data_IF_908292491164
#
_entry.id   IF_908292491164
#
_cell.length_a   1.000
_cell.length_b   1.000
_cell.length_c   1.000
_cell.angle_alpha   90.00
_cell.angle_beta   90.00
_cell.angle_gamma   90.00
#
_symmetry.space_group_name_H-M   'P 1'
#
loop_
_entity.id
_entity.type
_entity.pdbx_description
1 polymer ?
#
# COMPACT_ATOMS: atom_id res chain seq x y z
N UNK A 1 20.50 8.03 18.41
CA UNK A 1 20.61 7.94 16.99
C UNK A 1 19.16 8.65 16.66
N UNK A 2 19.08 9.88 15.51
CA UNK A 2 18.00 10.17 14.74
C UNK A 2 17.93 9.10 13.95
N UNK A 3 16.83 8.94 13.75
CA UNK A 3 16.87 7.66 12.59
C UNK A 3 16.01 8.05 11.31
N UNK A 4 16.00 9.49 11.27
CA UNK A 4 15.08 10.10 10.04
C UNK A 4 16.63 10.38 9.01
N UNK A 5 16.97 10.27 8.25
CA UNK A 5 17.54 10.80 7.31
C UNK A 5 17.74 11.88 6.56
N UNK A 6 18.26 13.11 6.68
CA UNK A 6 17.80 14.19 6.07
C UNK A 6 18.01 14.28 4.60
N UNK A 7 16.68 14.96 3.78
CA UNK A 7 16.80 14.66 2.27
C UNK A 7 15.88 16.19 2.04
N UNK A 8 15.97 16.63 1.22
CA UNK A 8 15.52 17.99 0.98
C UNK A 8 14.36 18.21 0.26
N UNK A 9 13.86 17.09 -0.40
CA UNK A 9 12.69 16.83 -0.76
C UNK A 9 11.68 15.27 -0.45
N UNK A 10 12.75 14.46 0.13
CA UNK A 10 12.01 13.41 0.25
C UNK A 10 11.97 13.28 2.28
N UNK A 11 10.51 14.02 3.06
CA UNK A 11 10.03 14.21 4.01
C UNK A 11 10.07 12.99 5.11
N UNK A 12 9.81 12.04 4.60
CA UNK A 12 9.41 10.98 5.30
C UNK A 12 10.17 9.17 5.31
N UNK A 13 11.35 10.11 5.57
CA UNK A 13 13.11 8.77 4.62
C UNK A 13 13.34 8.91 5.91
N UNK A 14 13.09 7.25 6.19
CA UNK A 14 14.29 6.60 7.62
C UNK A 14 14.43 5.51 7.73
N UNK A 15 15.20 4.92 8.90
CA UNK A 15 16.38 3.50 8.79
C UNK A 15 15.17 3.05 9.71
N UNK A 16 14.91 1.69 9.73
CA UNK A 16 14.06 0.74 10.67
C UNK A 16 14.96 -0.04 11.51
N UNK A 17 16.19 0.26 11.49
CA UNK A 17 17.44 -0.57 12.40
C UNK A 17 17.42 0.21 14.25
N UNK A 18 17.96 -0.60 14.24
CA UNK A 18 17.86 0.03 16.31
C UNK A 18 16.95 -0.30 16.98
N UNK A 19 15.75 -0.96 16.68
CA UNK A 19 14.47 -1.53 17.02
C UNK A 19 15.21 -2.07 18.31
N UNK A 20 14.74 -2.77 19.35
CA UNK A 20 14.43 -4.23 20.13
C UNK A 20 13.62 -5.16 20.04
N UNK A 21 14.05 -5.98 19.60
CA UNK A 21 13.61 -7.37 19.51
C UNK A 21 13.40 -8.35 20.13
N UNK A 22 12.68 -9.46 20.25
CA UNK A 22 12.78 -10.40 21.00
C UNK A 22 13.64 -11.53 20.79
N UNK A 23 14.38 -11.88 21.77
CA UNK A 23 14.94 -13.10 22.01
C UNK A 23 16.93 -11.95 22.04
N UNK A 24 16.48 -10.34 22.65
CA UNK A 24 17.70 -10.26 22.57
C UNK A 24 18.10 -9.40 21.32
N UNK A 25 17.34 -9.86 20.47
CA UNK A 25 18.30 -8.87 19.27
C UNK A 25 17.52 -7.40 19.46
N UNK A 26 18.46 -7.24 18.08
CA UNK A 26 18.18 -5.66 17.59
C UNK A 26 18.07 -5.93 16.28
N UNK A 27 17.21 -4.80 15.23
CA UNK A 27 17.19 -4.85 14.35
C UNK A 27 18.12 -3.99 13.33
N UNK A 28 18.51 -4.76 12.56
CA UNK A 28 19.87 -3.88 12.11
C UNK A 28 20.42 -2.97 11.08
N UNK A 29 20.70 -1.82 11.70
CA UNK A 29 20.46 -0.68 10.79
C UNK A 29 20.97 -0.61 9.22
N UNK A 30 20.48 0.09 8.61
CA UNK A 30 20.95 0.19 7.13
C UNK A 30 20.69 -1.09 6.19
N UNK A 31 19.41 -1.90 6.52
CA UNK A 31 18.98 -3.26 5.60
C UNK A 31 17.54 -2.95 5.62
N UNK A 32 16.59 -1.62 6.37
CA UNK A 32 15.29 -1.36 5.12
C UNK A 32 14.95 0.14 6.21
N UNK A 33 14.98 0.36 5.03
CA UNK A 33 14.16 1.97 4.78
C UNK A 33 13.24 2.29 4.69
N UNK A 34 12.08 2.85 4.98
CA UNK A 34 10.94 3.48 4.90
C UNK A 34 11.10 4.70 4.17
N UNK A 35 10.30 4.89 3.57
CA UNK A 35 10.15 6.38 2.79
C UNK A 35 8.51 7.39 2.34
N UNK A 36 8.34 8.65 1.79
CA UNK A 36 7.43 8.89 0.90
C UNK A 36 7.50 8.66 -0.44
N UNK A 37 7.13 9.45 -1.52
CA UNK A 37 7.42 9.36 -3.03
C UNK A 37 8.39 9.31 -3.34
N UNK A 38 9.23 8.73 -4.15
CA UNK A 38 10.61 8.35 -4.45
C UNK A 38 10.71 9.02 -5.75
N UNK A 39 9.64 9.30 -6.72
CA UNK A 39 9.84 9.94 -7.82
C UNK A 39 10.02 11.30 -7.77
N UNK A 40 10.16 12.11 -6.71
CA UNK A 40 10.59 13.46 -6.17
C UNK A 40 12.55 13.37 -6.49
N UNK A 41 13.14 12.04 -6.55
CA UNK A 41 14.24 11.99 -6.99
C UNK A 41 14.48 12.37 -8.59
N UNK A 42 13.74 12.34 -9.40
CA UNK A 42 13.76 12.88 -10.86
C UNK A 42 14.21 14.61 -11.19
N UNK A 43 13.33 15.13 -9.47
CA UNK A 43 12.91 16.55 -9.67
C UNK A 43 14.33 17.63 -9.64
N UNK A 44 14.40 18.35 -10.67
CA UNK A 44 15.53 18.88 -10.83
C UNK A 44 16.66 19.41 -9.96
N UNK A 45 16.03 20.01 -8.32
CA UNK A 45 16.50 20.47 -7.55
C UNK A 45 16.99 18.96 -6.24
N UNK A 46 16.58 18.44 -7.13
CA UNK A 46 16.73 16.86 -6.29
C UNK A 46 17.78 16.02 -6.49
N UNK A 47 19.30 16.75 -7.28
CA UNK A 47 20.86 16.66 -7.10
C UNK A 47 21.46 15.91 -5.67
N UNK A 48 20.96 16.65 -4.43
CA UNK A 48 22.41 16.35 -3.26
C UNK A 48 21.46 14.89 -3.22
N UNK A 49 20.01 15.03 -2.88
CA UNK A 49 19.00 14.13 -2.63
C UNK A 49 19.53 12.83 -3.14
N UNK A 50 19.50 12.55 -4.74
CA UNK A 50 19.98 10.96 -5.67
C UNK A 50 21.34 10.72 -5.15
N UNK A 51 22.31 11.52 -4.67
CA UNK A 51 23.45 11.43 -4.34
C UNK A 51 23.55 10.69 -2.97
N UNK A 52 23.05 11.21 -2.52
CA UNK A 52 22.36 10.75 -0.96
C UNK A 52 21.79 9.29 -0.79
N UNK A 53 20.59 9.43 -1.75
CA UNK A 53 20.67 7.85 -2.10
C UNK A 53 20.80 7.14 -2.04
N UNK A 54 21.90 7.09 -3.52
CA UNK A 54 22.84 6.18 -3.83
C UNK A 54 23.88 5.71 -2.97
N UNK A 55 24.38 6.81 -2.26
CA UNK A 55 25.30 6.39 -1.71
C UNK A 55 24.99 5.53 -0.11
N UNK A 56 23.42 5.68 0.02
CA UNK A 56 22.43 4.20 0.79
C UNK A 56 22.87 2.73 0.48
N UNK A 57 23.30 2.46 -0.83
CA UNK A 57 23.47 1.30 -1.82
C UNK A 57 22.19 0.52 -1.48
N UNK A 58 21.30 1.25 -1.79
CA UNK A 58 19.89 0.20 -2.10
C UNK A 58 19.87 -0.71 -3.36
N UNK A 59 19.36 -1.33 -3.45
CA UNK A 59 19.24 -2.50 -3.91
C UNK A 59 18.14 -2.80 -4.37
N UNK A 60 17.33 -2.69 -3.39
CA UNK A 60 15.89 -3.35 -3.87
C UNK A 60 14.96 -2.27 -3.11
N UNK A 61 13.75 -2.16 -4.14
CA UNK A 61 12.72 -1.07 -3.89
C UNK A 61 11.09 -1.40 -4.08
N UNK A 62 10.15 -1.21 -3.02
CA UNK A 62 9.10 -1.91 -2.96
C UNK A 62 8.07 -0.37 -3.16
N UNK A 63 7.42 -0.70 -4.16
CA UNK A 63 6.70 0.79 -4.23
C UNK A 63 5.05 0.15 -3.82
N UNK A 64 4.35 0.44 -3.06
CA UNK A 64 3.19 0.59 -2.47
C UNK A 64 2.28 1.28 -2.80
N UNK A 65 2.27 2.39 -3.81
CA UNK A 65 1.61 2.97 -4.62
C UNK A 65 0.34 2.00 -5.66
N UNK A 66 -1.12 2.68 -5.68
CA UNK A 66 -1.88 2.47 -7.21
C UNK A 66 -0.82 2.76 -8.33
N UNK A 67 -1.32 2.09 -9.68
CA UNK A 67 -0.75 1.94 -10.50
C UNK A 67 -0.86 3.27 -11.51
N UNK A 68 -1.86 3.91 -10.78
CA UNK A 68 -2.01 5.60 -11.62
C UNK A 68 -1.69 6.17 -10.73
N UNK A 69 -1.49 6.30 -9.72
CA UNK A 69 -0.01 6.96 -8.54
C UNK A 69 1.27 7.36 -9.44
N UNK A 70 2.02 5.97 -10.04
CA UNK A 70 3.06 5.78 -10.76
C UNK A 70 2.86 6.43 -12.27
N UNK A 71 2.05 6.14 -13.09
CA UNK A 71 1.73 6.39 -14.21
C UNK A 71 1.97 8.26 -13.90
N UNK A 72 0.99 8.87 -12.99
CA UNK A 72 1.16 10.22 -12.64
C UNK A 72 2.44 10.75 -12.42
N UNK A 73 3.05 10.10 -11.53
CA UNK A 73 4.12 10.84 -10.60
C UNK A 73 5.55 10.39 -11.04
N UNK A 74 5.73 9.00 -11.84
CA UNK A 74 6.86 8.34 -12.21
C UNK A 74 7.31 7.65 -10.97
N UNK A 75 8.08 6.86 -11.27
CA UNK A 75 8.72 5.30 -10.49
C UNK A 75 10.26 6.37 -9.71
N UNK A 76 11.18 5.71 -9.03
CA UNK A 76 12.27 5.82 -8.45
C UNK A 76 12.90 5.69 -9.73
N UNK A 77 14.05 6.81 -9.92
CA UNK A 77 14.98 6.76 -10.54
C UNK A 77 16.02 5.26 -11.32
N UNK A 78 15.76 5.15 -12.33
CA UNK A 78 16.45 3.77 -12.71
C UNK A 78 17.83 3.46 -12.31
N UNK A 79 18.10 2.64 -12.19
CA UNK A 79 19.30 2.49 -12.14
C UNK A 79 19.64 1.34 -12.01
N UNK A 80 20.80 0.95 -12.80
CA UNK A 80 21.81 -0.63 -12.85
C UNK A 80 21.86 -1.68 -11.43
N UNK A 81 21.17 -2.79 -11.53
CA UNK A 81 20.97 -3.63 -10.35
C UNK A 81 20.25 -3.09 -9.83
N UNK A 82 19.13 -2.24 -9.87
CA UNK A 82 18.32 -1.81 -8.94
C UNK A 82 17.01 -2.78 -8.95
N UNK A 83 16.32 -3.51 -8.35
CA UNK A 83 15.69 -4.11 -8.43
C UNK A 83 13.73 -3.06 -7.87
N UNK A 84 13.01 -3.28 -8.89
CA UNK A 84 12.05 -2.46 -8.57
C UNK A 84 10.71 -3.62 -8.27
N UNK A 85 10.17 -3.33 -7.39
CA UNK A 85 8.95 -4.36 -7.26
C UNK A 85 7.70 -3.52 -6.95
N UNK A 86 6.93 -3.19 -7.99
CA UNK A 86 5.25 -2.92 -7.98
C UNK A 86 4.42 -3.46 -6.79
N UNK A 87 3.83 -3.51 -5.68
CA UNK A 87 2.62 -4.21 -5.01
C UNK A 87 1.77 -3.37 -4.21
N UNK A 88 1.11 -3.23 -5.13
CA UNK A 88 0.08 -1.91 -4.53
C UNK A 88 -0.94 -2.83 -3.72
N UNK A 89 -1.00 -2.52 -2.33
CA UNK A 89 -1.45 -3.30 -1.37
C UNK A 89 -2.79 -2.70 -0.91
N UNK A 90 -3.43 -1.34 -1.30
CA UNK A 90 -4.87 -0.89 -1.01
C UNK A 90 -5.49 -0.90 -2.90
N UNK A 91 -6.37 -1.84 -2.81
CA UNK A 91 -6.73 -1.95 -3.95
C UNK A 91 -8.75 -1.70 -4.20
N UNK A 92 -9.11 -0.48 -3.02
CA UNK A 92 -10.08 0.20 -3.33
C UNK A 92 -9.38 1.54 -3.75
N UNK A 93 -9.56 2.24 -4.32
CA UNK A 93 -10.13 3.80 -4.89
C UNK A 93 -10.37 4.72 -3.87
N UNK A 94 -9.39 4.91 -3.30
CA UNK A 94 -9.51 6.08 -2.34
C UNK A 94 -8.96 7.72 -2.11
N UNK A 95 -10.12 8.83 -2.47
CA UNK A 95 -9.54 10.02 -3.06
C UNK A 95 -9.41 10.96 -1.43
N UNK A 96 -8.43 11.26 -1.15
CA UNK A 96 -7.77 12.18 0.06
C UNK A 96 -8.63 13.37 0.05
N UNK A 97 -8.13 13.78 -0.75
CA UNK A 97 -9.04 14.99 -1.46
C UNK A 97 -10.44 15.35 -1.41
N UNK A 98 -11.28 14.06 -2.01
CA UNK A 98 -12.40 14.10 -1.92
C UNK A 98 -13.03 13.95 -0.34
N UNK A 99 -12.18 13.44 0.49
CA UNK A 99 -13.10 13.13 1.52
C UNK A 99 -13.51 13.83 2.61
N UNK A 100 -14.47 14.70 2.38
CA UNK A 100 -14.25 16.10 3.40
C UNK A 100 -14.50 15.68 5.48
N UNK A 101 -14.70 16.81 5.99
CA UNK A 101 -14.33 16.43 7.48
C UNK A 101 -15.53 15.24 7.53
N UNK A 102 -14.73 14.34 8.12
CA UNK A 102 -15.55 12.82 8.94
C UNK A 102 -15.88 13.41 10.39
N UNK A 103 -16.72 12.81 10.68
CA UNK A 103 -17.24 12.39 12.06
C UNK A 103 -16.49 11.39 12.71
N UNK A 104 -16.02 11.41 13.63
CA UNK A 104 -15.05 10.45 14.08
C UNK A 104 -13.86 10.11 13.18
N UNK A 105 -12.86 11.20 12.85
CA UNK A 105 -11.63 10.77 12.40
C UNK A 105 -10.95 9.23 12.32
N UNK A 106 -10.97 8.94 13.37
CA UNK A 106 -9.84 8.46 14.47
C UNK A 106 -10.85 6.82 13.49
N UNK A 107 -11.81 6.78 13.82
CA UNK A 107 -12.51 5.16 13.31
C UNK A 107 -12.46 5.06 11.59
N UNK A 108 -12.36 6.12 11.01
CA UNK A 108 -12.77 6.12 9.66
C UNK A 108 -10.92 5.78 9.34
N UNK A 109 -10.02 6.50 9.84
CA UNK A 109 -8.73 6.13 10.24
C UNK A 109 -8.06 4.67 10.66
N UNK A 110 -8.87 3.47 11.53
CA UNK A 110 -9.02 2.60 12.17
C UNK A 110 -9.55 1.43 11.13
N UNK A 111 -10.60 2.07 10.56
CA UNK A 111 -11.60 0.77 9.55
C UNK A 111 -10.25 0.98 8.09
N UNK A 112 -9.71 1.56 7.83
CA UNK A 112 -9.32 1.64 6.70
C UNK A 112 -7.82 0.46 6.46
N UNK A 113 -7.18 0.59 7.45
CA UNK A 113 -5.74 -0.26 7.69
C UNK A 113 -7.02 -2.05 7.65
N UNK A 114 -7.87 -1.90 8.05
CA UNK A 114 -8.59 -3.48 7.66
C UNK A 114 -9.10 -3.56 6.74
N UNK A 115 -9.45 -2.80 6.05
CA UNK A 115 -9.76 -2.86 4.17
C UNK A 115 -8.49 -3.22 3.27
N UNK A 116 -7.60 -2.29 3.80
CA UNK A 116 -5.84 -3.03 3.39
C UNK A 116 -5.56 -4.71 3.52
N UNK A 117 -5.97 -4.77 5.10
CA UNK A 117 -5.56 -5.87 5.44
C UNK A 117 -6.54 -7.12 4.83
N UNK A 118 -8.06 -6.88 4.95
CA UNK A 118 -8.80 -7.89 3.80
C UNK A 118 -8.55 -8.18 2.43
N UNK A 119 -8.14 -6.94 2.13
CA UNK A 119 -8.31 -7.53 0.12
C UNK A 119 -6.77 -7.47 -0.41
N UNK A 120 -5.81 -6.57 0.41
CA UNK A 120 -4.51 -6.46 -0.21
C UNK A 120 -3.56 -8.10 1.10
N UNK A 121 -4.23 -8.96 1.61
CA UNK A 121 -3.15 -9.35 2.19
C UNK A 121 -1.78 -10.81 1.10
N UNK A 122 -2.67 -11.01 -0.01
CA UNK A 122 -1.48 -11.68 -0.67
C UNK A 122 -0.52 -10.41 -1.29
N UNK A 123 -0.54 -9.42 -1.53
CA UNK A 123 0.67 -8.16 -2.09
C UNK A 123 1.05 -7.89 -1.07
N UNK A 124 0.60 -7.99 0.28
CA UNK A 124 1.16 -7.61 1.99
C UNK A 124 2.15 -8.93 1.80
N UNK A 125 1.74 -10.47 1.62
CA UNK A 125 2.49 -11.64 1.87
C UNK A 125 3.74 -11.29 0.59
N UNK A 126 3.56 -11.02 -0.45
CA UNK A 126 4.54 -10.71 -1.46
C UNK A 126 5.78 -9.65 -0.82
N UNK A 127 4.86 -8.23 -0.13
CA UNK A 127 6.12 -7.64 -0.34
C UNK A 127 6.79 -8.55 0.79
N UNK A 128 6.73 -9.01 2.15
CA UNK A 128 7.33 -9.65 3.09
C UNK A 128 8.19 -10.89 2.40
N UNK A 129 7.97 -11.21 1.90
CA UNK A 129 8.40 -12.37 1.14
C UNK A 129 9.79 -11.55 0.20
N UNK A 130 9.38 -10.63 -0.44
CA UNK A 130 11.01 -9.83 -1.62
C UNK A 130 11.03 -8.79 -0.42
N UNK A 131 11.26 -8.81 0.85
CA UNK A 131 11.57 -8.28 2.05
C UNK A 131 12.62 -9.16 2.93
N UNK A 132 12.51 -10.44 2.98
CA UNK A 132 12.88 -11.17 3.05
C UNK A 132 14.31 -11.87 2.81
N UNK A 133 14.13 -12.16 1.38
CA UNK A 133 14.98 -12.57 0.15
C UNK A 133 15.55 -11.27 -0.48
N UNK A 134 15.76 -10.24 -0.02
CA UNK A 134 16.46 -8.62 -1.10
C UNK A 134 17.73 -8.84 -0.91
N UNK A 135 18.71 -8.79 -1.86
CA UNK A 135 19.72 -8.98 -1.69
C UNK A 135 20.55 -7.54 -1.60
N UNK A 136 20.18 -7.36 -0.43
CA UNK A 136 21.44 -5.92 0.26
C UNK A 136 20.08 -5.13 0.35
N UNK A 137 20.69 -3.95 0.88
CA UNK A 137 19.30 -2.64 1.64
C UNK A 137 18.38 -2.31 0.82
N UNK A 138 16.88 -2.37 1.52
CA UNK A 138 15.86 -2.33 0.59
C UNK A 138 15.04 -0.86 1.04
N UNK A 139 14.28 -0.36 0.38
CA UNK A 139 13.15 0.77 0.61
C UNK A 139 11.49 0.10 0.60
N UNK A 140 10.96 0.12 1.15
CA UNK A 140 9.65 0.65 1.02
C UNK A 140 8.67 1.98 0.97
N UNK A 141 8.10 1.87 0.09
CA UNK A 141 7.41 3.51 0.47
C UNK A 141 5.88 3.30 -0.63
N UNK A 142 5.17 4.48 -0.13
CA UNK A 142 3.99 5.16 -0.86
C UNK A 142 3.53 6.61 -1.23
N UNK A 143 3.12 6.89 -1.50
CA UNK A 143 2.84 8.38 -1.61
C UNK A 143 3.59 9.25 -0.55
N UNK A 144 2.84 8.89 0.54
CA UNK A 144 3.46 10.05 1.67
C UNK A 144 4.33 9.00 2.90
N UNK A 145 4.41 7.51 2.61
CA UNK A 145 5.12 7.14 3.67
C UNK A 145 4.09 6.87 4.67
N UNK A 146 3.13 7.66 4.80
CA UNK A 146 1.99 7.68 6.11
C UNK A 146 1.22 6.26 6.76
N UNK A 147 0.49 5.65 5.70
CA UNK A 147 -0.70 4.66 5.72
C UNK A 147 0.42 3.82 5.54
N UNK A 148 -0.10 3.42 3.78
CA UNK A 148 0.38 1.65 3.24
C UNK A 148 1.53 1.18 3.91
N UNK A 149 2.74 2.58 3.72
CA UNK A 149 4.06 1.97 4.09
C UNK A 149 4.41 2.25 5.80
N UNK A 150 3.42 2.72 6.47
CA UNK A 150 3.44 2.77 7.93
C UNK A 150 2.47 1.36 8.47
N UNK A 151 1.76 0.74 7.44
CA UNK A 151 0.92 -0.67 7.87
C UNK A 151 2.30 -2.18 8.02
N UNK A 152 3.24 -1.70 6.57
CA UNK A 152 3.71 -2.75 6.40
C UNK A 152 5.32 -2.37 7.15
N UNK A 153 5.72 -1.58 7.71
CA UNK A 153 6.74 -1.32 8.57
C UNK A 153 6.05 -1.88 9.91
N UNK A 154 4.79 -1.41 10.39
CA UNK A 154 4.21 -2.15 11.92
C UNK A 154 4.42 -3.29 11.96
N UNK A 155 3.87 -4.21 10.53
CA UNK A 155 4.19 -5.41 10.73
C UNK A 155 5.29 -6.05 10.37
N UNK A 156 6.39 -5.37 9.63
CA UNK A 156 7.37 -6.16 9.70
C UNK A 156 8.36 -6.03 10.92
N UNK A 157 8.14 -4.91 11.74
CA UNK A 157 8.73 -4.92 13.27
C UNK A 157 8.02 -5.62 14.35
N UNK A 158 6.77 -6.03 14.02
CA UNK A 158 5.79 -6.78 14.51
C UNK A 158 6.04 -8.22 14.73
N UNK A 159 6.82 -8.41 13.53
CA UNK A 159 7.28 -10.19 13.19
C UNK A 159 8.49 -10.49 13.25
N UNK A 160 9.28 -9.28 13.49
CA UNK A 160 10.40 -9.37 14.19
C UNK A 160 10.09 -9.30 15.96
N UNK A 161 9.23 -9.23 16.28
CA UNK A 161 9.29 -9.16 17.23
C UNK A 161 9.67 -7.77 18.53
N UNK A 162 9.21 -6.91 18.02
CA UNK A 162 9.26 -5.30 18.10
C UNK A 162 7.88 -4.93 19.07
N UNK A 163 8.28 -4.86 20.70
CA UNK A 163 6.95 -4.11 21.23
C UNK A 163 5.94 -3.30 21.10
N UNK A 164 4.80 -3.68 20.80
CA UNK A 164 3.66 -2.48 20.48
C UNK A 164 4.06 -1.11 20.54
N UNK A 165 3.98 -0.75 21.75
CA UNK A 165 4.68 0.71 22.43
C UNK A 165 6.06 1.18 21.03
N UNK A 166 7.04 0.21 20.89
CA UNK A 166 7.70 0.53 20.47
C UNK A 166 7.15 0.98 18.45
N UNK A 167 6.46 0.37 17.84
CA UNK A 167 6.22 0.17 17.02
C UNK A 167 5.50 0.93 16.68
N UNK A 168 4.06 1.34 17.24
CA UNK A 168 3.39 2.95 17.74
C UNK A 168 4.11 4.04 17.65
N UNK A 169 5.33 4.03 18.38
CA UNK A 169 6.22 5.22 18.42
C UNK A 169 6.98 5.52 16.98
N UNK A 170 7.47 4.51 16.46
CA UNK A 170 7.87 4.66 14.98
C UNK A 170 6.92 4.73 13.99
N UNK A 171 5.69 4.70 14.03
CA UNK A 171 4.37 4.62 12.94
C UNK A 171 4.19 6.16 13.32
N UNK A 172 4.34 6.49 14.70
CA UNK A 172 3.59 8.21 14.77
C UNK A 172 4.99 9.28 14.85
N UNK A 173 6.07 8.66 14.51
CA UNK A 173 7.76 9.61 13.37
C UNK A 173 7.13 10.35 12.66
N UNK A 174 5.80 9.24 11.46
CA UNK A 174 5.25 10.76 10.61
C UNK A 174 5.28 11.88 10.76
N UNK A 175 4.81 11.69 11.89
CA UNK A 175 4.31 13.27 12.19
C UNK A 175 5.20 14.63 12.04
N UNK A 176 6.53 14.07 11.94
CA UNK A 176 7.67 15.11 11.58
C UNK A 176 7.91 15.81 10.41
N UNK A 177 7.31 14.30 9.29
CA UNK A 177 7.08 14.59 7.60
C UNK A 177 5.80 15.54 7.74
N UNK A 178 5.10 15.59 8.24
CA UNK A 178 3.50 15.72 7.99
C UNK A 178 3.39 17.96 7.25
N UNK A 179 4.53 18.73 7.64
CA UNK A 179 4.56 19.87 7.29
C UNK A 179 4.73 19.81 5.92
N UNK A 180 6.01 19.09 5.70
CA UNK A 180 6.54 19.23 4.32
C UNK A 180 6.22 18.25 3.40
N UNK A 181 4.91 17.50 3.67
CA UNK A 181 4.55 16.43 2.92
C UNK A 181 2.94 17.45 2.32
N UNK A 182 2.62 18.13 3.37
CA UNK A 182 1.52 19.31 2.96
C UNK A 182 1.71 20.49 2.00
N UNK A 183 3.19 20.84 2.67
CA UNK A 183 3.50 22.07 1.19
C UNK A 183 3.66 21.51 -0.07
N UNK A 184 3.94 20.62 -0.19
CA UNK A 184 4.50 19.50 -1.45
C UNK A 184 3.40 19.03 -1.89
N UNK A 185 2.06 19.06 -1.43
CA UNK A 185 0.57 18.30 -1.94
C UNK A 185 0.33 20.02 -2.16
N UNK A 186 0.19 20.90 -1.20
CA UNK A 186 -0.24 22.40 -1.85
C UNK A 186 0.28 22.84 -3.26
N UNK A 187 1.72 22.50 -3.22
CA UNK A 187 1.99 23.45 -4.52
C UNK A 187 1.84 22.33 -5.44
N UNK A 188 1.42 20.83 -5.47
CA UNK A 188 1.14 20.55 -6.84
C UNK A 188 -0.16 20.42 -7.16
N UNK A 189 -1.51 20.75 -6.27
CA UNK A 189 -3.04 21.01 -6.26
C UNK A 189 -3.63 22.35 -6.15
N UNK A 190 -2.78 23.16 -5.66
CA UNK A 190 -2.86 24.84 -6.04
C UNK A 190 -4.45 24.88 -5.18
N UNK A 191 -4.05 23.96 -4.38
CA UNK A 191 -5.31 24.21 -2.89
C UNK A 191 -4.78 23.94 -1.56
N UNK A 192 -5.28 23.78 -0.06
CA UNK A 192 -5.18 23.48 1.16
C UNK A 192 -5.45 22.06 1.11
N UNK A 193 -4.41 21.42 1.91
CA UNK A 193 -4.53 19.85 1.54
C UNK A 193 -5.89 19.41 2.57
N UNK A 194 -6.27 18.70 2.08
CA UNK A 194 -7.69 17.76 2.50
C UNK A 194 -7.15 17.82 4.13
N UNK A 195 -8.20 18.21 4.84
CA UNK A 195 -7.87 18.15 6.56
C UNK A 195 -7.99 15.79 6.82
N UNK A 196 -6.62 15.90 6.26
CA UNK A 196 -6.21 14.53 6.89
C UNK A 196 -5.23 14.33 7.98
N UNK A 197 -6.12 14.30 9.19
CA UNK A 197 -5.95 13.61 10.23
C UNK A 197 -4.44 14.68 11.23
N UNK A 198 -4.60 15.24 11.72
CA UNK A 198 -3.56 15.66 13.06
C UNK A 198 -3.84 14.27 14.28
N UNK A 199 -2.75 13.54 14.62
CA UNK A 199 -3.03 12.53 15.20
C UNK A 199 -3.11 13.35 16.81
N UNK A 200 -3.62 13.92 16.95
CA UNK A 200 -4.48 14.31 18.41
C UNK A 200 -4.61 13.16 18.87
N UNK A 201 -4.50 12.26 19.79
CA UNK A 201 -4.16 11.21 19.94
C UNK A 201 -5.70 11.34 21.67
N UNK A 202 -6.58 11.07 21.25
CA UNK A 202 -7.44 11.40 22.70
C UNK A 202 -7.23 10.76 23.83
N UNK A 203 -7.59 11.87 24.52
CA UNK A 203 -6.72 12.20 26.24
C UNK A 203 -6.97 10.81 26.86
N UNK A 204 -5.78 10.05 26.97
CA UNK A 204 -5.74 8.73 27.50
C UNK A 204 -6.51 8.96 28.55
N UNK A 205 -7.25 7.50 28.92
CA UNK A 205 -8.72 7.70 29.72
C UNK A 205 -7.60 7.94 31.27
N UNK A 206 -7.61 8.78 31.95
CA UNK A 206 -6.87 8.93 33.56
C UNK A 206 -7.47 7.37 33.92
N UNK A 207 -6.27 6.61 34.88
CA UNK A 207 -6.14 5.41 35.30
C UNK A 207 -6.94 5.43 36.54
N UNK A 208 -8.32 5.26 36.58
CA UNK A 208 -9.19 5.09 37.71
C UNK A 208 -9.24 3.68 38.03
N UNK A 209 -8.43 3.29 38.69
CA UNK A 209 -8.44 1.47 39.16
C UNK A 209 -9.90 1.20 39.54
N UNK A 210 -10.49 0.76 38.28
CA UNK A 210 -11.71 -0.23 38.70
C UNK A 210 -11.44 -1.67 38.66
N UNK A 211 -11.45 -2.28 39.41
CA UNK A 211 -10.88 -3.68 39.36
C UNK A 211 -12.70 -4.59 39.18
N UNK A 212 -12.10 -5.02 38.02
CA UNK A 212 -13.65 -5.77 37.09
C UNK A 212 -12.88 -7.08 37.36
N UNK A 213 -13.32 -8.11 38.55
CA UNK A 213 -13.21 -9.43 38.42
C UNK A 213 -13.39 -9.99 37.06
N UNK A 214 -12.42 -10.73 36.37
CA UNK A 214 -13.11 -11.32 35.15
C UNK A 214 -13.24 -12.79 35.47
N UNK A 215 -14.42 -13.35 36.14
CA UNK A 215 -14.62 -14.64 36.70
C UNK A 215 -14.67 -15.46 35.22
N UNK A 216 -13.54 -15.92 35.39
CA UNK A 216 -13.54 -17.05 34.22
C UNK A 216 -14.12 -18.46 33.99
N UNK A 217 -15.39 -18.23 33.20
CA UNK A 217 -15.92 -20.04 33.41
C UNK A 217 -15.65 -21.07 32.72
N UNK A 218 -14.80 -21.82 33.72
CA UNK A 218 -14.09 -23.18 33.18
C UNK A 218 -15.57 -24.06 32.70
N UNK A 219 -15.66 -23.68 30.68
CA UNK A 219 -16.47 -25.01 30.36
C UNK A 219 -15.35 -26.57 30.35
N UNK A 220 -16.07 -27.48 30.79
CA UNK A 220 -15.60 -28.91 31.37
C UNK A 220 -16.20 -29.53 29.90
N UNK A 221 -14.92 -30.33 29.73
CA UNK A 221 -15.31 -31.53 28.37
C UNK A 221 -16.06 -32.15 28.88
N UNK A 222 -16.83 -33.27 28.01
CA UNK A 222 -17.54 -33.73 28.31
C UNK A 222 -16.89 -35.36 28.12
N UNK A 223 -17.51 -36.38 28.77
CA UNK A 223 -16.88 -37.59 29.24
C UNK A 223 -16.95 -38.65 27.67
N UNK A 224 -15.78 -39.18 27.14
CA UNK A 224 -16.04 -40.68 25.81
C UNK A 224 -16.78 -41.58 26.14
N UNK A 225 -18.06 -41.89 25.62
CA UNK A 225 -18.08 -43.08 25.87
C UNK A 225 -18.12 -44.10 24.18
N UNK A 226 -17.40 -45.31 23.99
CA UNK A 226 -17.27 -46.16 22.95
C UNK A 226 -18.73 -46.74 23.28
N UNK A 227 -19.40 -46.86 21.38
CA UNK A 227 -20.15 -48.20 21.26
C UNK A 227 -20.48 -48.02 19.84
N UNK A 228 -19.63 -48.92 18.99
CA UNK A 228 -20.05 -49.90 18.03
C UNK A 228 -21.47 -49.75 17.02
N UNK A 229 -21.17 -49.60 15.68
CA UNK A 229 -22.05 -49.92 14.78
C UNK A 229 -22.89 -50.95 14.94
N UNK A 230 -24.59 -50.82 14.18
CA UNK A 230 -24.75 -50.93 13.07
C UNK A 230 -25.96 -50.56 11.97
N UNK A 231 -25.82 -50.33 10.82
CA UNK A 231 -26.49 -50.69 9.65
C UNK A 231 -28.08 -50.07 9.95
N UNK A 232 -28.56 -49.19 9.32
CA UNK A 232 -29.97 -49.15 8.52
C UNK A 232 -31.02 -47.76 8.91
N UNK A 233 -30.94 -47.34 7.80
CA UNK A 233 -31.89 -45.92 7.36
C UNK A 233 -33.52 -46.30 7.47
N UNK A 234 -33.98 -45.85 7.85
CA UNK A 234 -35.21 -45.43 6.51
C UNK A 234 -35.58 -43.84 6.29
N UNK A 235 -36.26 -43.30 5.39
CA UNK A 235 -36.54 -41.95 5.19
C UNK A 235 -37.67 -41.40 5.69
N UNK A 236 -37.86 -40.26 6.29
CA UNK A 236 -39.25 -39.69 6.53
C UNK A 236 -38.81 -37.89 5.70
N UNK A 237 -40.34 -37.39 5.08
CA UNK A 237 -40.86 -36.67 4.17
C UNK A 237 -40.84 -35.24 4.13
N UNK A 238 -39.97 -34.56 3.22
CA UNK A 238 -40.58 -32.92 2.87
C UNK A 238 -41.64 -32.42 3.26
N UNK A 239 -41.09 -31.38 3.99
CA UNK A 239 -41.96 -30.26 4.37
C UNK A 239 -41.59 -29.08 3.42
N UNK A 240 -42.95 -28.00 3.03
CA UNK A 240 -42.70 -27.19 1.89
C UNK A 240 -41.77 -25.69 2.03
N UNK A 241 -41.82 -25.24 1.41
CA UNK A 241 -41.14 -23.76 0.74
C UNK A 241 -41.81 -22.35 1.71
N UNK A 242 -40.66 -21.90 2.33
CA UNK A 242 -41.18 -21.02 2.97
C UNK A 242 -40.66 -19.59 1.44
N UNK A 243 -41.42 -18.42 1.24
CA UNK A 243 -41.37 -17.87 0.18
C UNK A 243 -40.48 -16.83 0.80
N UNK A 244 -39.21 -16.47 -0.32
CA UNK A 244 -38.51 -15.38 -0.42
C UNK A 244 -39.06 -14.50 -1.92
N UNK A 245 -39.20 -13.17 -1.97
CA UNK A 245 -39.56 -12.37 -2.96
C UNK A 245 -38.26 -12.35 -3.58
N UNK A 246 -38.79 -12.51 -4.74
CA UNK A 246 -37.80 -12.31 -5.65
C UNK A 246 -36.44 -10.92 -5.79
N UNK A 247 -35.29 -11.06 -6.05
CA UNK A 247 -33.90 -9.66 -5.58
C UNK A 247 -34.48 -9.11 -7.40
N UNK A 248 -34.49 -8.38 -7.48
CA UNK A 248 -34.65 -7.04 -8.01
C UNK A 248 -33.25 -6.77 -9.19
N UNK A 249 -32.70 -6.82 -10.59
CA UNK A 249 -32.06 -6.99 -10.70
C UNK A 249 -31.36 -6.20 -10.40
N UNK A 250 -30.09 -5.51 -10.86
CA UNK A 250 -29.21 -4.37 -10.58
C UNK A 250 -29.27 -3.46 -11.53
N UNK A 251 -29.68 -2.65 -11.21
CA UNK A 251 -30.21 -1.06 -11.96
C UNK A 251 -28.68 -0.83 -13.74
N UNK A 252 -28.70 -0.72 -14.40
CA UNK A 252 -27.61 -0.12 -15.78
C UNK A 252 -27.04 1.01 -14.69
N UNK A 253 -25.76 1.00 -14.84
CA UNK A 253 -24.77 2.09 -14.74
C UNK A 253 -25.53 3.57 -15.70
N UNK A 254 -25.30 4.82 -15.02
CA UNK A 254 -25.52 5.89 -15.76
C UNK A 254 -25.12 5.95 -17.19
N UNK A 255 -24.98 6.26 -18.17
CA UNK A 255 -24.28 6.82 -19.63
C UNK A 255 -23.22 7.86 -19.17
N UNK A 256 -22.46 7.38 -19.59
CA UNK A 256 -20.68 8.35 -19.39
C UNK A 256 -21.34 9.97 -20.09
N UNK A 257 -21.18 11.16 -19.76
CA UNK A 257 -20.85 11.69 -20.34
C UNK A 257 -20.77 11.89 -22.29
N UNK A 258 -21.48 12.36 -22.75
CA UNK A 258 -20.62 12.41 -24.51
C UNK A 258 -19.64 12.88 -24.44
N UNK A 259 -19.05 12.22 -25.52
CA UNK A 259 -17.06 12.33 -25.87
C UNK A 259 -17.61 13.62 -26.63
N UNK A 260 -16.54 14.88 -25.88
CA UNK A 260 -16.42 15.99 -26.64
C UNK A 260 -15.00 15.75 -27.50
N UNK A 261 -15.46 15.16 -29.04
CA UNK A 261 -14.44 15.37 -30.50
C UNK A 261 -13.65 16.94 -30.54
N UNK A 262 -12.77 16.66 -29.63
CA UNK A 262 -11.64 17.80 -29.73
C UNK A 262 -11.33 18.31 -31.26
N UNK A 263 -12.26 19.04 -32.04
CA UNK A 263 -11.84 19.68 -33.31
C UNK A 263 -10.56 20.35 -33.14
N UNK A 264 -9.44 20.24 -33.56
CA UNK A 264 -8.47 21.45 -33.66
C UNK A 264 -8.12 21.42 -35.23
N UNK A 265 -8.53 22.55 -35.44
CA UNK A 265 -8.27 23.34 -37.07
C UNK A 265 -8.10 24.91 -36.77
N UNK A 266 -6.71 25.71 -37.36
CA UNK A 266 -6.19 26.05 -37.68
C UNK A 266 -5.09 26.66 -35.97
N UNK A 267 -3.70 26.97 -36.71
CA UNK A 267 -3.02 27.47 -37.81
C UNK A 267 -2.05 28.48 -37.33
N UNK A 268 -0.90 28.21 -38.03
CA UNK A 268 0.06 29.05 -38.13
C UNK A 268 0.92 28.02 -38.73
N UNK A 269 1.98 28.66 -39.71
CA UNK A 269 2.86 28.05 -40.45
C UNK A 269 4.35 29.10 -39.60
N UNK A 270 5.49 28.74 -39.56
CA UNK A 270 6.07 28.20 -41.32
C UNK A 270 7.70 27.78 -39.91
N UNK A 271 8.69 27.10 -40.88
CA UNK A 271 9.94 27.02 -40.96
C UNK A 271 10.24 25.64 -40.70
N UNK A 272 10.77 24.67 -41.35
CA UNK A 272 11.64 24.70 -42.63
C UNK A 272 12.58 23.79 -42.03
N UNK A 273 13.05 22.91 -41.78
CA UNK A 273 13.97 21.99 -42.16
C UNK A 273 13.95 20.28 -42.21
N UNK A 274 14.27 19.90 -43.56
CA UNK A 274 14.04 18.26 -43.44
C UNK A 274 15.15 17.71 -43.00
N UNK A 275 14.65 16.50 -42.41
CA UNK A 275 15.57 15.29 -42.64
C UNK A 275 14.81 14.23 -43.37
N UNK A 276 15.25 13.41 -43.68
CA UNK A 276 14.61 12.47 -44.90
C UNK A 276 14.61 11.10 -43.23
N UNK A 277 13.85 10.21 -43.50
CA UNK A 277 13.76 8.66 -42.74
C UNK A 277 12.99 7.76 -43.96
N UNK A 278 14.02 6.87 -43.97
CA UNK A 278 13.40 5.96 -45.22
C UNK A 278 12.57 4.96 -44.21
N UNK A 279 11.29 4.56 -45.59
CA UNK A 279 9.89 3.86 -45.45
C UNK A 279 10.28 1.98 -45.16
N UNK A 280 9.12 2.03 -43.70
CA UNK A 280 9.01 -0.34 -43.71
C UNK A 280 8.75 -0.37 -45.17
N UNK A 281 9.66 -1.72 -44.97
CA UNK A 281 9.40 -2.61 -45.47
C UNK A 281 8.62 -3.84 -44.61
N UNK A 282 7.47 -3.75 -45.28
CA UNK A 282 7.07 -5.17 -44.89
C UNK A 282 7.23 -6.43 -44.37
N UNK A 283 7.52 -7.35 -43.49
CA UNK A 283 8.23 -9.03 -43.56
C UNK A 283 6.59 -9.78 -43.02
N UNK A 284 6.16 -10.18 -43.54
CA UNK A 284 4.91 -11.33 -43.49
C UNK A 284 5.72 -12.34 -42.75
N UNK A 285 5.53 -13.05 -41.13
CA UNK A 285 6.15 -13.83 -41.14
C UNK A 285 4.69 -15.43 -41.25
N UNK A 286 5.19 -16.28 -41.98
CA UNK A 286 4.12 -17.41 -41.85
C UNK A 286 4.03 -18.19 -40.75
N UNK A 287 2.66 -18.27 -40.19
CA UNK A 287 2.51 -19.06 -39.32
C UNK A 287 2.78 -21.14 -39.93
N UNK A 288 3.41 -21.41 -38.56
CA UNK A 288 3.40 -23.46 -39.32
C UNK A 288 2.48 -24.14 -39.21
N UNK A 289 2.05 -24.34 -39.98
CA UNK A 289 1.45 -25.79 -39.87
C UNK A 289 1.70 -27.08 -39.09
N UNK A 290 1.05 -27.44 -38.28
CA UNK A 290 1.41 -28.96 -37.57
C UNK A 290 0.54 -29.77 -38.15
N UNK A 291 1.36 -30.73 -38.79
CA UNK A 291 0.40 -32.13 -39.48
C UNK A 291 0.96 -33.06 -38.06
N UNK A 292 -0.32 -33.73 -38.24
CA UNK A 292 -0.28 -34.55 -36.89
C UNK A 292 -0.33 -35.82 -38.11
N UNK A 293 0.37 -37.24 -37.87
CA UNK A 293 -0.29 -38.09 -38.10
C UNK A 293 -0.07 -39.15 -36.96
N UNK A 294 -1.31 -40.35 -37.30
CA UNK A 294 -2.21 -40.76 -36.80
C UNK A 294 -1.53 -41.89 -35.66
#
# INVERSE_FOLDING_TARGET
>A
MDRHLAFDRLHNFRDLGGYRAAGGHVTRGRVLYRSDNLAKLHEPAAVADRARFDALGIRTVVDLRHGWEIARTGRVPAREGLAFHHLGIEHRAWDQAATGPLPGPWRYLADKPGEIFADGGKEIAQVIDVLAHAEGPAVLHCASGKDRTGIVAALVLTLLGVDRDTVAADFALTEHATAGLRADWSARNGAAPPAGGTTDAPPRPSSATSSTTWTATTAASPPTSRRTAPRGRPSRPCAPASSYPPRSPPARPPKGPPERTAEYLSGTRSAGLGFDMPSARSHRVPCPVSDTPS
#
